data_IF_019780145001
#
_entry.id   IF_019780145001
#
_cell.length_a   1.000
_cell.length_b   1.000
_cell.length_c   1.000
_cell.angle_alpha   90.00
_cell.angle_beta   90.00
_cell.angle_gamma   90.00
#
_symmetry.space_group_name_H-M   'P 1'
#
loop_
_entity.id
_entity.type
_entity.pdbx_description
1 polymer ?
#
# COMPACT_ATOMS: atom_id res chain seq x y z
N UNK A 1 -19.58 -26.85 -34.88
CA UNK A 1 -20.30 -26.13 -33.98
C UNK A 1 -20.70 -26.93 -32.71
N UNK A 2 -20.02 -26.28 -31.18
CA UNK A 2 -19.88 -27.33 -30.37
C UNK A 2 -20.67 -26.39 -29.26
N UNK A 3 -21.78 -27.02 -28.81
CA UNK A 3 -22.49 -26.00 -27.55
C UNK A 3 -22.28 -26.57 -26.17
N UNK A 4 -21.97 -25.41 -25.41
CA UNK A 4 -21.42 -25.38 -23.95
C UNK A 4 -22.52 -26.46 -23.32
N UNK A 5 -22.58 -27.45 -22.67
CA UNK A 5 -23.15 -28.55 -22.04
C UNK A 5 -23.67 -28.12 -20.77
N UNK A 6 -23.04 -26.94 -19.99
CA UNK A 6 -22.98 -26.05 -19.10
C UNK A 6 -24.98 -25.42 -18.95
N UNK A 7 -25.71 -25.64 -18.38
CA UNK A 7 -26.89 -25.15 -17.98
C UNK A 7 -26.46 -23.66 -17.56
N UNK A 8 -26.75 -22.67 -17.77
CA UNK A 8 -26.75 -21.07 -17.17
C UNK A 8 -27.49 -21.32 -15.55
N UNK A 9 -26.60 -21.97 -14.38
CA UNK A 9 -27.06 -21.73 -12.78
C UNK A 9 -27.76 -20.86 -12.12
N UNK A 10 -28.85 -20.75 -12.47
CA UNK A 10 -29.55 -20.40 -11.68
C UNK A 10 -29.29 -19.21 -10.22
N UNK A 11 -29.82 -18.17 -10.40
CA UNK A 11 -29.95 -16.92 -9.41
C UNK A 11 -29.21 -16.79 -8.07
N UNK A 12 -28.51 -15.93 -7.55
CA UNK A 12 -27.67 -15.59 -6.32
C UNK A 12 -28.27 -15.56 -4.81
N UNK A 13 -29.82 -16.40 -5.49
CA UNK A 13 -30.36 -16.69 -3.91
C UNK A 13 -30.45 -17.70 -2.67
N UNK A 14 -29.66 -18.83 -3.78
CA UNK A 14 -29.73 -20.20 -3.19
C UNK A 14 -29.21 -20.14 -1.28
N UNK A 15 -27.37 -19.57 -1.65
CA UNK A 15 -26.29 -19.39 -0.55
C UNK A 15 -27.02 -18.20 0.32
N UNK A 16 -28.01 -17.33 0.07
CA UNK A 16 -29.00 -16.74 1.38
C UNK A 16 -30.34 -17.15 2.15
N UNK A 17 -30.04 -18.47 1.52
CA UNK A 17 -30.90 -19.40 2.50
C UNK A 17 -30.60 -20.70 3.08
N UNK A 18 -29.07 -20.28 3.37
CA UNK A 18 -28.17 -21.33 4.28
C UNK A 18 -27.93 -20.37 5.87
N UNK A 19 -28.71 -20.96 6.71
CA UNK A 19 -28.36 -20.55 8.11
C UNK A 19 -26.66 -20.30 8.39
N UNK A 20 -26.87 -18.97 8.82
CA UNK A 20 -25.24 -18.45 9.09
C UNK A 20 -24.47 -19.45 9.93
N UNK A 21 -25.00 -20.23 10.61
CA UNK A 21 -24.42 -21.44 11.51
C UNK A 21 -23.55 -21.98 10.97
N UNK A 22 -24.84 -22.87 9.53
CA UNK A 22 -24.04 -23.69 8.79
C UNK A 22 -22.80 -23.06 7.61
N UNK A 23 -22.63 -21.78 7.84
CA UNK A 23 -21.67 -21.11 6.79
C UNK A 23 -20.51 -21.06 7.54
N UNK A 24 -20.69 -20.70 8.90
CA UNK A 24 -19.58 -21.03 9.77
C UNK A 24 -18.95 -22.20 10.33
N UNK A 25 -19.90 -23.46 10.12
CA UNK A 25 -19.24 -24.93 10.33
C UNK A 25 -18.54 -25.19 8.74
N UNK A 26 -18.99 -24.34 7.44
CA UNK A 26 -18.15 -24.65 6.24
C UNK A 26 -16.80 -23.72 6.48
N UNK A 27 -16.79 -22.76 6.86
CA UNK A 27 -15.30 -21.87 7.22
C UNK A 27 -14.20 -22.85 8.14
N UNK A 28 -14.92 -23.92 9.03
CA UNK A 28 -14.32 -24.20 10.02
C UNK A 28 -13.53 -25.35 9.05
N UNK A 29 -14.23 -26.29 8.42
CA UNK A 29 -13.73 -27.28 7.27
C UNK A 29 -12.84 -26.71 6.00
N UNK A 30 -12.43 -25.11 6.02
CA UNK A 30 -12.53 -24.35 4.71
C UNK A 30 -10.55 -24.42 4.96
N UNK A 31 -9.62 -25.04 3.83
CA UNK A 31 -8.46 -24.09 4.62
C UNK A 31 -8.05 -22.27 4.10
N UNK A 32 -7.18 -21.52 4.63
CA UNK A 32 -7.15 -20.45 4.65
C UNK A 32 -7.86 -19.78 3.21
N UNK A 33 -6.93 -19.89 2.09
CA UNK A 33 -7.54 -20.07 1.12
C UNK A 33 -8.73 -20.00 0.59
N UNK A 34 -8.97 -20.72 0.57
CA UNK A 34 -11.01 -21.57 0.56
C UNK A 34 -11.67 -20.59 1.28
N UNK A 35 -11.58 -20.46 2.42
CA UNK A 35 -11.67 -19.22 3.41
C UNK A 35 -12.22 -18.48 2.38
N UNK A 36 -11.21 -17.41 2.17
CA UNK A 36 -11.31 -16.31 1.60
C UNK A 36 -11.94 -15.98 0.39
N UNK A 37 -11.69 -17.02 -0.68
CA UNK A 37 -12.61 -17.30 -2.06
C UNK A 37 -14.08 -16.86 -1.81
N UNK A 38 -14.47 -18.01 -0.81
CA UNK A 38 -15.92 -18.49 -0.87
C UNK A 38 -16.01 -17.39 -0.02
N UNK A 39 -15.76 -16.76 0.85
CA UNK A 39 -15.69 -15.28 1.61
C UNK A 39 -16.03 -13.89 0.60
N UNK A 40 -15.43 -13.96 -0.58
CA UNK A 40 -15.56 -12.77 -1.32
C UNK A 40 -16.70 -13.83 -2.21
N UNK A 41 -17.47 -14.56 -2.26
CA UNK A 41 -18.00 -15.33 -3.52
C UNK A 41 -19.62 -14.35 -3.45
N UNK A 42 -20.34 -14.02 -2.90
CA UNK A 42 -20.69 -12.59 -2.44
C UNK A 42 -21.15 -11.99 -0.81
N UNK A 43 -21.99 -11.44 -0.99
CA UNK A 43 -22.03 -10.18 0.41
C UNK A 43 -22.53 -10.81 1.30
N UNK A 44 -23.00 -11.83 0.92
CA UNK A 44 -23.88 -12.24 2.79
C UNK A 44 -22.89 -13.58 3.42
N UNK A 45 -22.54 -14.33 2.77
CA UNK A 45 -21.28 -15.32 2.88
C UNK A 45 -19.48 -14.27 3.09
N UNK A 46 -19.34 -13.11 2.47
CA UNK A 46 -18.43 -12.14 2.91
C UNK A 46 -18.85 -11.61 4.64
N UNK A 47 -20.19 -11.06 4.92
CA UNK A 47 -21.03 -11.17 6.48
C UNK A 47 -20.85 -12.13 7.31
N UNK A 48 -20.36 -13.45 6.91
CA UNK A 48 -20.66 -14.42 7.52
C UNK A 48 -18.78 -14.80 7.90
N UNK A 49 -17.85 -14.54 7.42
CA UNK A 49 -16.69 -14.66 7.37
C UNK A 49 -16.13 -13.51 7.90
N UNK A 50 -16.64 -12.58 8.47
CA UNK A 50 -15.86 -11.09 9.29
C UNK A 50 -16.96 -12.04 10.72
N UNK A 51 -18.12 -12.40 11.21
CA UNK A 51 -18.61 -13.14 12.07
C UNK A 51 -17.62 -14.06 12.65
N UNK A 52 -17.46 -15.36 11.96
CA UNK A 52 -16.67 -16.26 12.10
C UNK A 52 -15.10 -15.59 12.57
N UNK A 53 -14.86 -14.90 12.17
CA UNK A 53 -12.93 -14.44 12.01
C UNK A 53 -13.21 -13.54 13.73
N UNK A 54 -14.30 -12.46 13.86
CA UNK A 54 -14.37 -12.00 14.89
C UNK A 54 -14.80 -12.68 15.98
N UNK A 55 -15.66 -13.94 15.90
CA UNK A 55 -15.48 -14.88 16.95
C UNK A 55 -14.13 -15.26 17.61
N UNK A 56 -13.51 -15.80 16.54
CA UNK A 56 -12.37 -16.53 16.80
C UNK A 56 -11.00 -15.53 17.02
N UNK A 57 -11.06 -14.39 17.18
CA UNK A 57 -10.15 -13.07 17.47
C UNK A 57 -9.38 -12.82 16.21
N UNK A 58 -9.62 -13.19 15.21
CA UNK A 58 -8.60 -13.78 13.85
C UNK A 58 -8.98 -12.22 13.01
N UNK A 59 -7.83 -11.47 12.32
CA UNK A 59 -8.39 -10.59 11.80
C UNK A 59 -7.95 -10.98 10.47
N UNK A 60 -8.56 -10.59 9.49
CA UNK A 60 -8.73 -10.84 8.25
C UNK A 60 -7.06 -10.70 7.62
N UNK A 61 -6.28 -9.86 7.80
CA UNK A 61 -5.21 -9.55 7.58
C UNK A 61 -4.16 -10.65 8.01
N UNK A 62 -4.62 -11.76 9.36
CA UNK A 62 -3.62 -12.38 10.09
C UNK A 62 -3.66 -13.69 9.16
N UNK A 63 -4.81 -13.50 8.23
CA UNK A 63 -4.97 -14.74 7.52
C UNK A 63 -3.73 -15.08 6.38
N UNK A 64 -3.99 -13.96 6.11
CA UNK A 64 -2.29 -13.88 4.63
C UNK A 64 -1.78 -12.80 4.96
N UNK A 65 -0.46 -13.18 5.86
CA UNK A 65 0.10 -11.54 6.65
C UNK A 65 0.70 -11.20 5.04
N UNK A 66 1.07 -9.73 5.00
CA UNK A 66 1.93 -9.02 4.28
C UNK A 66 3.29 -9.95 4.10
N UNK A 67 3.44 -10.93 2.71
CA UNK A 67 4.60 -11.17 2.30
C UNK A 67 5.21 -10.43 2.23
N UNK A 68 6.99 -10.25 2.75
CA UNK A 68 7.90 -9.43 1.79
C UNK A 68 8.51 -9.45 0.38
N UNK A 69 9.42 -8.99 0.14
CA UNK A 69 9.41 -9.24 -1.41
C UNK A 69 11.12 -9.89 -1.40
N UNK A 70 11.21 -10.76 -1.67
CA UNK A 70 12.79 -11.29 -1.75
C UNK A 70 12.95 -11.48 -3.28
N UNK A 71 13.93 -10.51 -3.45
CA UNK A 71 14.36 -9.79 -4.80
C UNK A 71 14.80 -11.74 -5.87
N UNK A 72 14.99 -12.56 -5.30
CA UNK A 72 15.41 -14.11 -5.82
C UNK A 72 15.07 -15.19 -4.84
N UNK A 73 13.50 -15.15 -4.94
CA UNK A 73 12.69 -16.36 -4.70
C UNK A 73 12.23 -17.66 -5.88
N UNK A 74 13.28 -18.84 -5.82
CA UNK A 74 13.07 -19.49 -7.30
C UNK A 74 11.55 -19.71 -6.63
N UNK A 75 10.79 -19.83 -6.16
CA UNK A 75 9.23 -20.61 -5.78
C UNK A 75 8.62 -19.12 -5.51
N UNK A 76 8.49 -18.42 -5.87
CA UNK A 76 7.19 -17.09 -6.11
C UNK A 76 6.33 -17.47 -5.93
N UNK A 77 5.90 -18.24 -7.08
CA UNK A 77 4.48 -18.79 -7.68
C UNK A 77 3.42 -19.62 -6.41
N UNK A 78 4.56 -20.43 -5.55
CA UNK A 78 4.24 -21.53 -4.41
C UNK A 78 3.72 -20.30 -2.99
N UNK A 79 3.80 -19.59 -3.08
CA UNK A 79 3.03 -18.62 -1.70
C UNK A 79 1.82 -18.38 -1.67
N UNK A 80 1.22 -18.45 -0.17
CA UNK A 80 0.12 -18.48 -0.07
C UNK A 80 -0.44 -17.62 -0.60
N UNK A 81 -0.10 -16.23 -0.38
CA UNK A 81 -0.93 -14.67 -0.84
C UNK A 81 -0.71 -14.85 -2.36
N UNK A 82 0.19 -15.34 -2.98
CA UNK A 82 0.08 -15.38 -4.28
C UNK A 82 -0.87 -16.62 -5.53
N UNK A 83 -0.62 -17.30 -4.47
CA UNK A 83 -1.68 -18.60 -4.82
C UNK A 83 -3.60 -18.18 -4.85
N UNK A 84 -3.76 -17.55 -3.97
CA UNK A 84 -4.54 -16.52 -3.86
C UNK A 84 -4.80 -15.80 -4.55
N UNK A 85 -4.21 -15.19 -4.79
CA UNK A 85 -4.27 -13.68 -6.14
C UNK A 85 -4.15 -14.38 -7.24
N UNK A 86 -3.89 -15.26 -7.63
CA UNK A 86 -4.12 -15.83 -8.80
C UNK A 86 -5.81 -16.84 -8.98
N UNK A 87 -5.90 -17.33 -8.07
CA UNK A 87 -7.24 -18.23 -7.44
C UNK A 87 -8.40 -16.94 -8.04
N UNK A 88 -7.86 -15.21 -7.46
CA UNK A 88 -9.07 -14.86 -8.18
C UNK A 88 -8.65 -13.77 -9.22
N UNK A 89 -8.06 -13.88 -9.70
CA UNK A 89 -7.80 -13.87 -11.28
C UNK A 89 -9.41 -14.16 -11.95
N UNK A 90 -9.71 -12.81 -13.10
CA UNK A 90 -10.53 -13.36 -13.52
C UNK A 90 -11.13 -12.24 -14.44
N UNK A 91 -12.07 -12.21 -15.69
CA UNK A 91 -12.05 -11.42 -16.52
C UNK A 91 -12.07 -9.56 -16.03
N UNK A 92 -12.44 -9.64 -14.78
CA UNK A 92 -12.54 -8.06 -14.37
C UNK A 92 -11.61 -7.98 -13.28
N UNK A 93 -10.38 -8.89 -12.82
CA UNK A 93 -8.89 -8.81 -12.02
C UNK A 93 -7.78 -9.32 -12.55
N UNK A 94 -6.77 -9.15 -13.09
CA UNK A 94 -5.71 -9.36 -13.02
C UNK A 94 -4.64 -9.33 -12.22
N UNK A 95 -3.78 -10.42 -12.09
CA UNK A 95 -2.58 -10.14 -10.77
C UNK A 95 -1.58 -9.70 -11.69
N UNK A 96 -0.67 -9.14 -10.76
CA UNK A 96 0.81 -8.77 -11.28
C UNK A 96 1.65 -8.61 -11.05
N UNK A 97 2.71 -10.03 -11.62
CA UNK A 97 3.62 -10.79 -10.94
C UNK A 97 4.47 -9.19 -10.66
N UNK A 98 4.60 -8.04 -11.04
CA UNK A 98 5.53 -7.84 -10.41
C UNK A 98 5.34 -6.63 -9.38
N UNK A 99 3.91 -6.18 -9.03
CA UNK A 99 3.56 -5.70 -8.04
C UNK A 99 3.04 -6.66 -6.66
N UNK A 100 2.38 -7.85 -6.86
CA UNK A 100 2.27 -8.75 -6.21
C UNK A 100 0.76 -8.31 -5.79
N UNK A 101 -0.49 -8.14 -6.46
CA UNK A 101 -1.43 -7.38 -6.73
C UNK A 101 -2.51 -7.87 -7.70
N UNK A 102 -3.90 -8.23 -7.29
CA UNK A 102 -4.95 -8.04 -8.30
C UNK A 102 -5.31 -6.27 -8.94
N UNK A 103 -5.07 -6.36 -10.07
CA UNK A 103 -5.34 -4.87 -11.00
C UNK A 103 -6.56 -4.87 -11.75
N UNK A 104 -7.69 -4.33 -11.71
CA UNK A 104 -8.90 -4.07 -12.68
C UNK A 104 -8.29 -4.42 -14.44
N UNK A 105 -9.28 -5.06 -14.87
CA UNK A 105 -8.69 -5.62 -16.01
C UNK A 105 -8.88 -4.71 -17.03
N UNK A 106 -9.63 -3.66 -17.12
CA UNK A 106 -9.81 -1.94 -17.74
C UNK A 106 -8.61 -1.32 -17.69
N UNK A 107 -7.91 -1.58 -16.56
CA UNK A 107 -6.47 -0.66 -16.50
C UNK A 107 -5.47 -1.20 -16.98
N UNK A 108 -5.16 -2.65 -17.28
CA UNK A 108 -4.38 -2.91 -17.86
C UNK A 108 -4.49 -2.43 -19.71
N UNK A 109 -6.04 -2.95 -19.97
CA UNK A 109 -6.61 -2.46 -21.75
C UNK A 109 -6.16 -0.76 -21.73
N UNK A 110 -6.74 0.35 -20.69
CA UNK A 110 -6.41 1.07 -20.82
C UNK A 110 -4.98 2.05 -21.18
N UNK A 111 -4.01 1.33 -19.91
CA UNK A 111 -2.50 1.41 -20.52
C UNK A 111 -1.74 0.80 -21.46
N UNK A 112 -2.64 -0.20 -22.32
CA UNK A 112 -2.00 -1.05 -23.49
C UNK A 112 -1.48 -0.44 -24.47
N UNK A 113 -2.28 0.66 -24.76
CA UNK A 113 -2.13 1.65 -25.90
C UNK A 113 -1.04 2.36 -25.73
N UNK A 114 0.04 2.43 -24.39
CA UNK A 114 1.14 2.95 -24.11
C UNK A 114 2.39 2.35 -24.21
N UNK A 115 2.00 0.64 -23.95
CA UNK A 115 2.90 0.25 -24.52
C UNK A 115 3.92 -0.29 -25.49
N UNK A 116 3.61 0.33 -27.00
CA UNK A 116 3.59 0.40 -27.76
C UNK A 116 5.02 0.96 -28.33
N UNK A 117 5.17 1.98 -27.63
CA UNK A 117 6.68 2.70 -27.12
C UNK A 117 7.72 2.11 -26.37
N UNK A 118 7.23 1.07 -25.75
CA UNK A 118 7.31 0.84 -24.19
C UNK A 118 8.29 -0.57 -24.04
N UNK A 119 8.32 -1.21 -25.06
CA UNK A 119 9.27 -2.77 -24.88
C UNK A 119 10.76 -2.74 -24.65
N UNK A 120 11.47 -1.73 -24.43
CA UNK A 120 12.46 -1.75 -23.77
C UNK A 120 12.65 -2.21 -21.99
N UNK A 121 11.70 -1.70 -21.65
CA UNK A 121 11.65 -1.68 -20.01
C UNK A 121 10.29 -2.93 -19.14
N UNK A 122 9.89 -3.04 -20.02
CA UNK A 122 8.95 -4.65 -19.28
C UNK A 122 9.74 -5.79 -18.30
N UNK A 123 9.37 -6.04 -17.46
CA UNK A 123 10.04 -7.50 -16.49
C UNK A 123 10.62 -8.55 -17.54
N UNK A 124 11.62 -8.79 -16.64
CA UNK A 124 12.51 -9.64 -17.62
C UNK A 124 11.24 -10.95 -18.28
N UNK A 125 10.56 -11.48 -17.10
CA UNK A 125 9.86 -12.42 -17.35
C UNK A 125 8.81 -12.25 -18.75
N UNK A 126 8.16 -11.57 -18.76
CA UNK A 126 7.48 -10.80 -19.30
C UNK A 126 7.81 -10.46 -21.00
N UNK A 127 9.14 -10.52 -21.40
CA UNK A 127 10.10 -10.22 -22.43
C UNK A 127 9.71 -11.41 -22.89
N UNK A 128 10.33 -12.96 -22.29
CA UNK A 128 10.35 -13.88 -22.25
C UNK A 128 9.12 -14.64 -22.71
N UNK A 129 7.90 -14.37 -22.20
CA UNK A 129 6.41 -15.02 -22.45
C UNK A 129 5.88 -14.06 -24.08
N UNK A 130 6.20 -13.63 -24.67
CA UNK A 130 5.78 -13.45 -26.10
C UNK A 130 4.37 -13.52 -26.52
N UNK A 131 3.59 -12.55 -25.85
CA UNK A 131 2.40 -11.96 -25.74
C UNK A 131 1.79 -12.14 -24.55
N UNK A 132 2.02 -12.94 -23.50
CA UNK A 132 1.31 -13.00 -22.19
C UNK A 132 1.66 -12.05 -21.13
N UNK A 133 1.07 -10.84 -20.90
CA UNK A 133 1.47 -9.56 -20.09
C UNK A 133 1.12 -10.10 -18.49
N UNK A 134 2.22 -10.83 -17.57
CA UNK A 134 1.70 -10.99 -16.44
C UNK A 134 2.28 -9.93 -15.12
N UNK A 135 2.56 -8.78 -16.29
CA UNK A 135 3.44 -7.56 -14.62
C UNK A 135 1.98 -5.90 -15.46
N UNK A 136 1.96 -5.09 -15.12
CA UNK A 136 1.34 -4.45 -15.50
C UNK A 136 2.48 -2.87 -15.10
N UNK A 137 2.61 -2.47 -16.01
CA UNK A 137 3.76 -1.27 -16.43
C UNK A 137 3.82 -0.56 -15.34
N UNK A 138 4.95 -0.42 -15.16
CA UNK A 138 5.08 0.43 -13.64
C UNK A 138 4.92 0.23 -12.68
N UNK A 139 4.40 -1.16 -12.55
CA UNK A 139 4.49 -1.80 -11.47
C UNK A 139 5.89 -1.52 -10.24
N UNK A 140 5.29 -1.53 -8.61
CA UNK A 140 5.80 -1.04 -7.65
C UNK A 140 4.98 -0.52 -6.86
N UNK A 141 5.51 -1.03 -5.71
CA UNK A 141 4.67 -0.04 -4.41
C UNK A 141 5.82 0.51 -3.52
N UNK A 142 5.16 2.00 -3.15
CA UNK A 142 6.47 2.57 -2.08
C UNK A 142 5.15 2.63 -1.16
N UNK A 143 6.28 2.74 0.06
CA UNK A 143 5.39 2.81 1.64
C UNK A 143 4.95 4.45 1.76
N UNK A 144 4.02 4.88 2.22
CA UNK A 144 3.67 6.15 2.22
C UNK A 144 3.78 6.34 4.00
N UNK A 145 3.05 5.25 4.91
CA UNK A 145 3.10 4.83 6.17
C UNK A 145 3.68 3.68 6.24
N UNK A 146 4.04 3.23 7.27
CA UNK A 146 4.23 1.70 8.09
C UNK A 146 2.87 1.24 7.51
N UNK A 147 2.03 1.62 7.84
CA UNK A 147 0.69 0.88 7.28
C UNK A 147 0.37 0.79 6.00
N UNK A 148 0.56 1.74 5.45
CA UNK A 148 -0.21 2.57 4.05
C UNK A 148 1.13 2.30 2.57
N UNK A 149 0.77 1.52 1.94
CA UNK A 149 1.75 1.43 0.65
C UNK A 149 0.53 1.79 -0.20
N UNK A 150 1.38 2.58 -1.62
CA UNK A 150 0.54 2.79 -2.68
C UNK A 150 1.39 2.18 -4.19
N UNK A 151 0.25 1.71 -4.90
CA UNK A 151 0.62 1.53 -6.55
C UNK A 151 0.67 2.79 -7.26
N UNK A 152 1.23 2.51 -8.59
CA UNK A 152 1.11 4.16 -9.61
C UNK A 152 -0.10 4.39 -9.86
N UNK A 153 -1.32 3.25 -9.63
CA UNK A 153 -2.41 3.12 -10.30
C UNK A 153 -3.08 4.45 -8.96
N UNK A 154 -2.65 3.94 -7.68
CA UNK A 154 -3.32 4.61 -6.25
C UNK A 154 -3.00 5.95 -6.73
N UNK A 155 -1.14 6.14 -6.92
CA UNK A 155 -0.74 7.62 -7.42
C UNK A 155 -1.78 8.54 -8.03
N UNK A 156 -1.87 7.61 -9.32
CA UNK A 156 -2.74 8.32 -10.28
C UNK A 156 -4.22 8.81 -9.65
N UNK A 157 -4.84 7.93 -8.62
CA UNK A 157 -6.23 7.95 -8.22
C UNK A 157 -6.03 9.43 -7.30
N UNK A 158 -4.87 9.64 -6.48
CA UNK A 158 -4.43 10.66 -5.54
C UNK A 158 -4.54 11.76 -6.37
N UNK A 159 -3.76 11.48 -7.48
CA UNK A 159 -3.30 12.72 -8.37
C UNK A 159 -4.65 13.24 -8.85
N UNK A 160 -5.92 12.78 -9.27
CA UNK A 160 -7.06 12.84 -9.60
C UNK A 160 -7.73 13.71 -8.51
N UNK A 161 -8.22 12.98 -7.17
CA UNK A 161 -8.54 13.88 -6.06
C UNK A 161 -8.33 14.95 -5.63
N UNK A 162 -6.86 15.19 -5.60
CA UNK A 162 -5.93 16.36 -5.43
C UNK A 162 -6.45 17.19 -6.25
N UNK A 163 -6.72 17.34 -7.65
CA UNK A 163 -7.30 17.72 -8.54
C UNK A 163 -8.41 18.54 -8.28
N UNK A 164 -9.46 17.45 -8.46
CA UNK A 164 -10.84 17.86 -8.17
C UNK A 164 -11.14 18.57 -6.69
N UNK A 165 -10.77 18.47 -5.86
CA UNK A 165 -9.95 19.06 -4.60
C UNK A 165 -9.75 20.69 -5.04
N UNK A 166 -9.25 20.96 -5.69
CA UNK A 166 -8.44 22.05 -5.95
C UNK A 166 -9.02 23.22 -6.68
N UNK A 167 -10.20 22.51 -7.45
CA UNK A 167 -11.23 23.35 -7.80
C UNK A 167 -12.80 23.82 -6.62
N UNK A 168 -12.43 23.31 -5.78
CA UNK A 168 -13.42 23.93 -4.62
C UNK A 168 -12.79 24.94 -3.50
N UNK A 169 -11.77 25.46 -3.43
CA UNK A 169 -10.72 25.97 -2.88
C UNK A 169 -10.87 27.75 -3.42
N UNK A 170 -11.13 28.56 -3.12
CA UNK A 170 -10.70 30.13 -3.38
C UNK A 170 -9.56 30.91 -3.49
N UNK A 171 -8.74 31.18 -4.01
CA UNK A 171 -7.64 31.94 -3.98
C UNK A 171 -7.25 32.99 -3.16
N UNK A 172 -6.82 32.24 -1.80
CA UNK A 172 -6.72 33.56 -0.99
C UNK A 172 -5.95 32.54 0.75
N UNK A 173 -6.69 31.71 1.09
CA UNK A 173 -6.04 31.18 2.46
C UNK A 173 -5.88 31.95 3.61
N UNK A 174 -5.02 32.08 4.54
CA UNK A 174 -3.74 31.46 4.44
C UNK A 174 -3.75 30.36 5.63
N UNK A 175 -3.51 28.63 5.66
CA UNK A 175 -3.18 28.18 7.16
C UNK A 175 -1.52 28.38 7.27
N UNK A 176 -1.91 29.28 8.33
CA UNK A 176 -0.31 28.74 9.31
C UNK A 176 -0.24 27.41 10.51
N UNK A 177 0.25 26.38 9.88
CA UNK A 177 1.65 25.95 10.68
C UNK A 177 2.20 25.26 10.05
N UNK A 178 3.80 24.98 10.95
CA UNK A 178 4.31 23.82 10.95
C UNK A 178 5.94 24.72 10.03
N UNK A 179 7.34 24.32 10.71
CA UNK A 179 8.02 24.97 9.95
C UNK A 179 8.83 24.10 9.03
N UNK A 180 8.46 24.01 8.29
CA UNK A 180 8.41 22.79 6.53
C UNK A 180 8.44 24.14 5.42
N UNK A 181 10.06 24.73 5.34
CA UNK A 181 10.26 25.35 4.08
C UNK A 181 9.41 24.61 2.95
N UNK A 182 8.53 25.20 2.33
CA UNK A 182 7.39 25.18 1.32
C UNK A 182 8.33 25.83 -0.18
N UNK A 183 8.26 24.84 -1.14
CA UNK A 183 9.40 25.62 -2.41
C UNK A 183 8.28 26.62 -2.80
N UNK A 184 8.24 27.40 -3.30
CA UNK A 184 7.32 28.79 -3.51
C UNK A 184 6.89 28.40 -5.31
N UNK A 185 5.84 28.22 -5.17
CA UNK A 185 4.81 27.73 -6.25
C UNK A 185 4.08 26.27 -5.42
N UNK A 186 3.58 26.18 -4.51
CA UNK A 186 2.87 25.62 -3.62
C UNK A 186 1.73 26.21 -3.39
N UNK A 187 0.50 25.56 -4.25
CA UNK A 187 -0.87 26.07 -4.04
C UNK A 187 -1.23 25.30 -3.05
N UNK A 188 -2.41 26.25 -2.45
CA UNK A 188 -2.70 25.69 -0.63
C UNK A 188 -3.33 23.87 -0.27
N UNK A 189 -2.64 23.76 0.64
CA UNK A 189 -4.08 22.56 1.46
C UNK A 189 -5.34 22.40 0.66
N UNK A 190 -5.92 21.14 0.42
CA UNK A 190 -7.07 20.63 0.60
C UNK A 190 -6.47 19.78 1.80
N UNK A 191 -8.18 19.81 2.57
CA UNK A 191 -7.83 18.95 4.24
C UNK A 191 -8.21 17.72 3.91
N UNK A 192 -8.25 17.47 3.02
CA UNK A 192 -9.19 15.83 3.15
C UNK A 192 -8.09 14.34 2.53
N UNK A 193 -6.98 14.90 1.88
CA UNK A 193 -5.85 14.09 1.79
C UNK A 193 -4.76 13.99 2.88
N UNK A 194 -5.30 13.35 4.07
CA UNK A 194 -4.16 13.14 5.33
C UNK A 194 -4.50 11.26 5.58
N UNK A 195 -3.29 11.00 6.31
CA UNK A 195 -3.65 9.84 6.64
C UNK A 195 -3.26 10.29 8.11
N UNK A 196 -2.90 9.56 9.04
CA UNK A 196 -2.73 9.56 10.69
C UNK A 196 -2.83 7.77 10.96
N UNK A 197 -1.76 7.45 11.01
CA UNK A 197 -1.31 6.29 11.99
C UNK A 197 -0.88 6.03 13.21
N UNK A 198 -0.60 5.19 14.49
CA UNK A 198 0.26 5.29 14.88
C UNK A 198 0.70 3.55 14.80
N UNK A 199 2.07 3.63 15.10
CA UNK A 199 3.47 2.67 14.92
C UNK A 199 3.48 2.22 16.34
N UNK A 200 2.58 1.04 16.76
CA UNK A 200 2.73 0.37 18.16
C UNK A 200 3.77 -0.70 18.59
N UNK A 201 4.13 -0.96 17.72
CA UNK A 201 5.16 -2.33 17.77
C UNK A 201 6.01 -2.79 17.97
N UNK A 202 6.93 -1.56 18.16
CA UNK A 202 8.58 -0.93 19.05
C UNK A 202 7.72 -1.49 20.43
N UNK A 203 8.60 -1.96 21.35
CA UNK A 203 8.73 -2.45 22.37
C UNK A 203 8.26 -0.91 23.65
N UNK A 204 9.87 -0.33 22.84
CA UNK A 204 9.82 1.11 24.14
C UNK A 204 9.27 2.36 23.68
N UNK A 205 8.74 2.05 22.37
CA UNK A 205 8.97 3.55 21.45
C UNK A 205 7.75 3.67 20.83
N UNK A 206 6.62 5.14 21.09
CA UNK A 206 5.51 4.77 19.74
C UNK A 206 5.65 5.80 18.90
N UNK A 207 5.43 5.84 17.98
CA UNK A 207 5.62 6.57 16.50
C UNK A 207 3.74 7.12 16.47
N UNK A 208 3.49 8.45 16.62
CA UNK A 208 2.33 8.76 15.33
C UNK A 208 2.87 9.31 14.11
N UNK A 209 2.61 8.99 13.09
CA UNK A 209 3.03 9.38 12.22
C UNK A 209 2.07 9.82 11.04
N UNK A 210 1.98 11.19 10.46
CA UNK A 210 1.16 11.78 10.01
C UNK A 210 1.18 12.30 8.30
N UNK A 211 0.85 11.63 7.64
CA UNK A 211 0.81 11.94 5.90
C UNK A 211 -0.24 13.20 5.04
N UNK A 212 0.56 13.66 4.85
CA UNK A 212 -0.20 14.88 3.64
C UNK A 212 0.41 14.23 1.83
N UNK A 213 -0.69 14.90 1.64
CA UNK A 213 -0.46 14.78 0.02
C UNK A 213 -0.94 16.15 -0.94
N UNK A 214 0.27 16.62 -1.85
CA UNK A 214 0.77 17.84 -2.06
C UNK A 214 0.79 17.41 -3.78
N UNK A 215 0.33 18.74 -4.26
CA UNK A 215 0.45 18.88 -6.24
C UNK A 215 1.38 19.79 -5.84
N UNK A 216 2.33 19.49 -6.48
CA UNK A 216 3.77 20.74 -6.87
C UNK A 216 3.74 21.15 -8.40
N UNK A 217 3.80 22.32 -8.70
CA UNK A 217 3.86 23.50 -10.08
C UNK A 217 3.12 22.79 -11.31
N UNK A 218 3.50 23.28 -12.57
CA UNK A 218 2.75 23.60 -13.61
C UNK A 218 2.73 21.82 -14.13
N UNK A 219 4.18 21.19 -13.60
CA UNK A 219 4.17 19.76 -13.89
C UNK A 219 3.01 18.87 -13.30
N UNK A 220 2.45 19.21 -12.53
CA UNK A 220 1.56 18.73 -11.57
C UNK A 220 1.81 17.27 -10.81
N UNK A 221 3.05 17.58 -9.98
CA UNK A 221 3.73 16.61 -9.59
C UNK A 221 2.85 16.19 -7.94
N UNK A 222 2.85 14.92 -7.93
CA UNK A 222 2.50 14.34 -6.52
C UNK A 222 3.65 13.80 -5.61
N UNK A 223 3.54 14.39 -4.11
CA UNK A 223 4.71 14.86 -3.20
C UNK A 223 3.80 14.43 -2.06
N UNK A 224 4.09 13.47 -1.27
CA UNK A 224 4.26 13.24 0.11
C UNK A 224 5.19 13.72 1.64
N UNK A 225 4.73 14.49 2.15
CA UNK A 225 5.15 14.73 3.22
C UNK A 225 4.49 14.01 4.45
N UNK A 226 5.40 13.38 4.98
CA UNK A 226 5.47 12.69 6.58
C UNK A 226 6.08 13.51 7.51
N UNK A 227 5.12 13.39 8.83
CA UNK A 227 5.83 13.86 9.95
C UNK A 227 5.93 12.68 10.98
N UNK A 228 6.83 12.44 11.78
CA UNK A 228 6.96 11.32 12.40
C UNK A 228 7.60 11.90 13.93
N UNK A 229 6.31 11.47 14.97
CA UNK A 229 6.78 12.22 16.37
C UNK A 229 6.87 10.83 17.00
N UNK A 230 8.00 10.70 17.57
CA UNK A 230 8.52 9.51 18.66
C UNK A 230 8.18 9.73 19.95
N UNK A 231 8.08 8.87 20.82
CA UNK A 231 7.25 9.18 22.13
C UNK A 231 7.95 7.76 22.83
N UNK A 232 8.70 7.75 24.38
CA UNK A 232 9.33 6.67 24.69
C UNK A 232 8.33 6.09 25.99
N UNK A 233 7.95 5.09 25.81
CA UNK A 233 6.73 4.90 27.12
C UNK A 233 7.03 4.46 27.91
N UNK A 234 7.89 4.58 28.46
CA UNK A 234 8.83 4.35 30.05
C UNK A 234 9.92 5.86 30.53
N UNK A 235 9.71 6.28 31.52
CA UNK A 235 9.72 7.29 32.55
C UNK A 235 11.49 7.29 32.73
N UNK A 236 11.98 6.32 32.94
CA UNK A 236 13.31 5.80 33.07
C UNK A 236 13.79 5.13 31.78
N UNK A 237 15.16 5.89 30.65
CA UNK A 237 15.79 4.78 29.71
C UNK A 237 17.02 3.57 30.47
N UNK A 238 15.97 2.27 30.46
CA UNK A 238 16.37 1.28 30.82
C UNK A 238 17.85 0.86 29.89
N UNK A 239 19.12 0.24 30.73
CA UNK A 239 20.54 -0.11 29.85
C UNK A 239 20.25 -0.18 28.58
N UNK A 240 19.44 -1.04 28.15
CA UNK A 240 19.21 -1.51 26.31
C UNK A 240 19.01 -0.25 25.99
N UNK A 241 18.06 0.76 26.39
CA UNK A 241 17.93 2.21 25.06
C UNK A 241 19.44 3.10 24.94
N UNK A 242 20.42 3.00 25.86
CA UNK A 242 21.66 3.55 26.00
C UNK A 242 22.65 2.90 24.67
N UNK A 243 22.07 2.07 23.91
CA UNK A 243 22.72 1.24 22.52
C UNK A 243 21.89 1.95 21.90
N UNK A 244 20.89 2.30 21.74
CA UNK A 244 19.96 3.25 20.85
C UNK A 244 20.20 4.51 20.82
N UNK A 245 20.95 4.91 22.07
CA UNK A 245 20.88 6.48 22.26
C UNK A 245 22.69 7.28 21.38
N UNK A 246 23.32 6.18 21.28
CA UNK A 246 24.37 6.47 20.03
C UNK A 246 23.84 8.49 19.32
N UNK A 247 24.06 9.37 19.59
CA UNK A 247 23.63 10.63 19.48
C UNK A 247 22.65 10.34 17.90
N UNK A 248 21.17 10.37 18.04
CA UNK A 248 20.89 10.55 16.67
C UNK A 248 20.50 11.81 16.00
N UNK A 249 21.31 12.47 15.95
CA UNK A 249 22.09 13.44 15.07
C UNK A 249 22.98 13.24 14.49
N UNK A 250 23.94 12.30 14.44
CA UNK A 250 25.09 11.90 13.84
C UNK A 250 24.63 11.01 12.51
N UNK A 251 22.86 10.04 13.16
CA UNK A 251 22.74 8.96 12.02
C UNK A 251 21.41 9.13 12.34
N UNK A 252 20.44 9.73 12.12
CA UNK A 252 19.14 9.89 12.22
C UNK A 252 18.58 9.06 11.78
N UNK A 253 18.92 8.88 10.44
CA UNK A 253 18.66 7.48 9.21
C UNK A 253 18.55 6.03 9.79
N UNK A 254 19.67 5.86 9.87
CA UNK A 254 19.39 4.64 10.35
C UNK A 254 19.37 4.03 11.66
N UNK A 255 19.27 4.92 12.53
CA UNK A 255 18.32 5.17 13.56
C UNK A 255 16.89 4.80 13.69
N UNK A 256 16.35 5.71 12.69
CA UNK A 256 14.83 5.58 12.28
C UNK A 256 14.38 3.84 11.51
N UNK A 257 15.64 3.77 11.01
CA UNK A 257 15.43 2.39 10.34
C UNK A 257 15.40 1.00 11.15
N UNK A 258 16.34 1.51 12.30
CA UNK A 258 16.40 0.16 13.39
C UNK A 258 15.29 0.44 14.56
N UNK A 259 14.38 1.28 14.69
CA UNK A 259 13.23 1.71 15.10
C UNK A 259 11.74 0.83 14.51
N UNK A 260 11.97 1.10 13.25
CA UNK A 260 10.68 0.58 12.85
C UNK A 260 11.49 -0.86 12.39
N UNK A 261 12.21 -1.76 12.22
CA UNK A 261 13.07 -3.30 12.06
C UNK A 261 12.87 -3.87 13.01
N UNK A 262 13.10 -3.01 14.59
CA UNK A 262 13.01 -3.94 15.85
C UNK A 262 11.36 -3.86 16.30
N UNK A 263 10.48 -3.11 15.76
CA UNK A 263 8.86 -3.55 15.77
C UNK A 263 8.51 -4.18 14.81
N UNK A 264 9.18 -5.12 13.72
CA UNK A 264 9.11 -5.91 12.91
C UNK A 264 8.01 -5.31 11.64
N UNK A 265 8.73 -4.03 11.31
CA UNK A 265 8.44 -3.19 10.17
C UNK A 265 9.31 -3.10 8.91
N UNK A 266 8.69 -3.25 8.13
CA UNK A 266 9.65 -3.37 6.72
C UNK A 266 9.76 -1.71 6.09
N UNK A 267 9.34 -1.12 7.07
CA UNK A 267 9.00 0.62 6.39
C UNK A 267 10.68 1.25 6.33
N UNK A 268 10.22 1.64 4.57
CA UNK A 268 11.53 1.82 3.55
C UNK A 268 11.56 3.54 3.35
N UNK A 269 10.40 3.93 3.78
CA UNK A 269 9.74 5.55 3.13
C UNK A 269 10.65 6.60 4.00
N UNK A 270 11.48 6.53 5.00
CA UNK A 270 11.86 7.41 5.76
C UNK A 270 13.36 8.29 5.25
N UNK A 271 13.37 7.62 4.33
CA UNK A 271 15.21 7.36 3.80
C UNK A 271 15.78 8.60 3.29
N UNK A 272 14.98 9.89 3.43
CA UNK A 272 15.52 11.52 2.90
C UNK A 272 15.56 12.86 3.82
N UNK A 273 16.29 13.13 4.21
CA UNK A 273 16.12 14.47 5.04
C UNK A 273 16.27 14.51 6.61
N UNK A 274 16.97 15.57 6.77
CA UNK A 274 17.42 15.79 8.66
C UNK A 274 16.30 16.21 9.28
N UNK A 275 16.23 16.09 10.69
CA UNK A 275 15.68 16.93 11.69
C UNK A 275 16.44 17.49 12.74
N UNK A 276 16.08 18.30 13.57
CA UNK A 276 16.78 19.64 14.12
C UNK A 276 15.81 19.22 15.35
N UNK A 277 16.59 19.78 16.64
CA UNK A 277 16.54 20.08 17.96
C UNK A 277 16.52 18.43 18.85
N UNK A 278 16.90 18.60 20.24
CA UNK A 278 17.38 17.61 21.04
C UNK A 278 16.23 16.56 21.58
N UNK A 279 14.90 17.19 21.95
CA UNK A 279 13.82 17.37 23.64
C UNK A 279 12.26 17.00 22.70
N UNK A 280 12.43 16.67 21.36
CA UNK A 280 10.99 16.60 20.78
C UNK A 280 11.53 15.23 19.55
N UNK A 281 11.43 14.28 19.08
CA UNK A 281 12.29 13.12 18.23
C UNK A 281 11.39 13.79 17.13
N UNK A 282 11.05 14.94 16.42
CA UNK A 282 9.83 15.12 15.20
C UNK A 282 11.13 15.16 14.07
N UNK A 283 10.67 13.65 12.64
CA UNK A 283 11.71 14.21 12.05
C UNK A 283 10.47 14.34 10.94
N UNK A 284 10.69 15.08 9.56
CA UNK A 284 9.90 15.35 8.55
C UNK A 284 10.15 15.11 7.17
N UNK A 285 9.66 14.40 6.26
CA UNK A 285 10.04 14.10 5.03
C UNK A 285 9.23 14.64 3.81
N UNK A 286 9.93 14.95 2.70
CA UNK A 286 9.19 15.55 1.77
C UNK A 286 9.94 14.27 0.55
N UNK A 287 8.87 13.69 0.28
CA UNK A 287 9.27 13.05 -1.23
C UNK A 287 8.24 13.07 -2.59
N UNK A 288 8.91 13.56 -3.55
CA UNK A 288 8.54 13.38 -4.96
C UNK A 288 8.11 12.19 -5.54
N UNK A 289 7.19 11.79 -5.83
CA UNK A 289 6.49 10.68 -6.14
C UNK A 289 6.16 10.96 -7.78
N UNK A 290 6.48 12.17 -8.37
CA UNK A 290 6.18 12.60 -10.03
C UNK A 290 4.91 12.64 -10.57
N UNK A 291 4.57 13.23 -11.43
CA UNK A 291 3.54 13.84 -12.27
C UNK A 291 2.90 12.12 -12.82
N UNK A 292 1.82 12.36 -13.27
CA UNK A 292 0.91 11.69 -13.90
C UNK A 292 1.72 11.51 -15.72
N UNK A 293 3.06 11.71 -15.88
CA UNK A 293 3.66 11.65 -17.67
C UNK A 293 4.77 10.09 -16.99
N UNK A 294 4.40 9.23 -18.38
CA UNK A 294 5.56 8.95 -18.25
C UNK A 294 6.21 8.76 -19.29
N UNK A 295 8.12 8.45 -18.65
CA UNK A 295 8.55 7.76 -17.97
C UNK A 295 8.67 8.77 -16.65
N UNK A 296 8.37 8.41 -15.37
CA UNK A 296 8.56 9.20 -14.27
C UNK A 296 9.84 8.19 -13.56
N UNK A 297 11.09 8.88 -13.40
CA UNK A 297 11.96 8.53 -12.46
C UNK A 297 11.78 8.95 -11.38
N UNK A 298 11.19 9.74 -10.50
CA UNK A 298 10.56 10.07 -9.35
C UNK A 298 9.80 8.85 -8.47
N UNK A 299 9.14 8.12 -9.51
CA UNK A 299 8.35 7.16 -9.06
C UNK A 299 9.49 6.46 -8.86
N UNK A 300 9.86 5.27 -9.49
CA UNK A 300 11.16 4.31 -9.88
C UNK A 300 12.00 4.45 -8.33
N UNK A 301 12.42 5.85 -7.94
CA UNK A 301 13.10 6.33 -7.12
C UNK A 301 12.91 6.10 -5.58
N UNK A 302 11.80 5.61 -5.74
CA UNK A 302 10.46 5.48 -4.43
C UNK A 302 9.86 4.13 -4.34
N UNK A 303 9.82 3.44 -5.76
CA UNK A 303 9.40 1.83 -5.17
C UNK A 303 10.63 1.08 -4.44
N UNK A 304 10.61 -0.03 -3.95
CA UNK A 304 11.52 -1.03 -3.13
C UNK A 304 11.27 -1.97 -4.43
N UNK A 305 12.37 -2.47 -4.20
CA UNK A 305 13.17 -3.71 -5.17
C UNK A 305 12.24 -4.70 -5.01
#
# INVERSE_FOLDING_TARGET
>A
MLQPIFPQLRSNTALRKIPPELVEMVFAFLPVQDQICFGLSCKYIFTCLNSYLETHQIQLRQLLPREERVMLCPNVKRRPRIQLLLRLENDHWRYCSDCWTLHPHSTWLALQSLWKGLQRRSCSECQLLQGQMCCMPYAGKVDICPCVSITFRDKLHLMQMCKDARKVVPPGTKNYNDNALLPPGSSQLLENLRHECNFTDHPFISIRVKTEFWIIGKSMGLCVLNHYKFETRHETPSTSLKSLLTCPHKDTGNWVRRVFHEGGSSFTGWDKNRSTRPYTFKITTLRNLGNSKWPNRAWSRNCYS
#
